data_IF_365398135115
#
_entry.id   IF_365398135115
#
_cell.length_a   1.000
_cell.length_b   1.000
_cell.length_c   1.000
_cell.angle_alpha   90.00
_cell.angle_beta   90.00
_cell.angle_gamma   90.00
#
_symmetry.space_group_name_H-M   'P 1'
#
loop_
_entity.id
_entity.type
_entity.pdbx_description
1 polymer ?
#
# COMPACT_ATOMS: atom_id res chain seq x y z
N UNK A 1 -0.69 -6.94 37.20
CA UNK A 1 -0.53 -7.49 35.98
C UNK A 1 0.07 -6.51 34.63
N UNK A 2 1.45 -6.07 34.80
CA UNK A 2 2.14 -5.95 33.60
C UNK A 2 2.17 -6.22 32.24
N UNK A 3 1.38 -5.65 31.85
CA UNK A 3 0.90 -6.22 30.10
C UNK A 3 2.41 -5.74 29.28
N UNK A 4 2.79 -6.68 28.64
CA UNK A 4 3.89 -6.99 27.81
C UNK A 4 3.69 -5.38 26.84
N UNK A 5 4.73 -4.56 26.61
CA UNK A 5 4.13 -3.56 25.54
C UNK A 5 3.98 -4.33 24.06
N UNK A 6 3.04 -4.45 23.45
CA UNK A 6 3.53 -5.02 22.24
C UNK A 6 4.14 -4.18 21.10
N UNK A 7 5.10 -4.98 20.45
CA UNK A 7 6.24 -4.13 19.76
C UNK A 7 5.18 -3.81 18.08
N UNK A 8 5.09 -2.35 17.91
CA UNK A 8 4.32 -2.32 16.53
C UNK A 8 5.51 -2.83 15.18
N UNK A 9 4.64 -3.08 14.25
CA UNK A 9 5.49 -3.67 13.28
C UNK A 9 5.31 -2.68 12.01
N UNK A 10 6.02 -2.56 11.38
CA UNK A 10 6.00 -1.64 10.03
C UNK A 10 5.90 -2.19 8.41
N UNK A 11 4.77 -2.33 7.58
CA UNK A 11 4.89 -2.45 6.44
C UNK A 11 5.07 -1.14 5.36
N UNK A 12 5.50 -1.36 4.33
CA UNK A 12 5.72 -0.20 3.42
C UNK A 12 5.35 -0.96 2.11
N UNK A 13 4.24 -0.95 1.34
CA UNK A 13 3.73 -1.02 0.12
C UNK A 13 3.29 0.18 -0.57
N UNK A 14 3.45 -0.58 -2.10
CA UNK A 14 3.35 0.67 -3.37
C UNK A 14 2.45 0.01 -4.28
N UNK A 15 1.25 0.50 -5.05
CA UNK A 15 0.45 -0.24 -5.29
C UNK A 15 -0.88 0.37 -6.39
N UNK A 16 -0.23 1.53 -6.95
CA UNK A 16 -1.19 2.93 -7.58
C UNK A 16 -0.51 3.63 -6.74
N UNK A 17 -1.52 4.77 -7.29
CA UNK A 17 -1.98 6.20 -6.26
C UNK A 17 -1.96 5.87 -4.81
N UNK A 18 -1.20 6.16 -4.10
CA UNK A 18 -1.32 6.32 -2.25
C UNK A 18 -2.41 6.70 -1.72
N UNK A 19 -3.06 7.44 -2.62
CA UNK A 19 -4.35 8.07 -1.42
C UNK A 19 -5.41 6.87 -1.55
N UNK A 20 -5.43 5.79 -2.69
CA UNK A 20 -6.35 4.60 -2.48
C UNK A 20 -6.02 3.97 -1.64
N UNK A 21 -4.84 3.59 -1.27
CA UNK A 21 -4.27 2.26 -0.32
C UNK A 21 -4.34 2.88 0.66
N UNK A 22 -3.76 4.26 1.27
CA UNK A 22 -3.93 4.65 2.70
C UNK A 22 -5.27 5.21 3.26
N UNK A 23 -6.43 5.57 2.43
CA UNK A 23 -7.64 5.00 2.78
C UNK A 23 -8.04 3.88 3.56
N UNK A 24 -7.56 2.88 2.73
CA UNK A 24 -7.82 1.46 2.96
C UNK A 24 -7.07 0.87 4.36
N UNK A 25 -5.83 0.75 4.19
CA UNK A 25 -5.19 0.55 5.30
C UNK A 25 -5.26 1.31 6.55
N UNK A 26 -5.73 2.59 6.70
CA UNK A 26 -6.10 3.53 7.50
C UNK A 26 -7.63 2.99 8.47
N UNK A 27 -8.41 2.35 7.99
CA UNK A 27 -9.48 1.96 7.89
C UNK A 27 -9.19 0.51 8.94
N UNK A 28 -8.52 -0.37 8.62
CA UNK A 28 -8.50 -1.70 9.18
C UNK A 28 -8.21 -1.63 10.57
N UNK A 29 -8.96 -2.62 11.49
CA UNK A 29 -8.68 -2.98 12.51
C UNK A 29 -6.97 -3.41 12.70
N UNK A 30 -6.54 -2.80 14.08
CA UNK A 30 -5.39 -2.99 14.47
C UNK A 30 -3.96 -2.59 13.65
N UNK A 31 -4.29 -1.51 12.18
CA UNK A 31 -3.67 -0.72 12.18
C UNK A 31 -3.89 0.94 12.93
N UNK A 32 -2.60 1.03 13.24
CA UNK A 32 -2.30 2.19 14.03
C UNK A 32 -2.15 3.46 13.22
N UNK A 33 -1.83 3.71 11.98
CA UNK A 33 -1.15 4.27 10.91
C UNK A 33 -0.70 3.87 9.60
N UNK A 34 -1.56 4.59 8.69
CA UNK A 34 -1.32 5.14 7.33
C UNK A 34 -0.85 6.19 6.82
N UNK A 35 0.72 5.84 6.27
CA UNK A 35 1.08 7.11 6.06
C UNK A 35 1.32 7.39 4.65
N UNK A 36 1.08 8.39 3.74
CA UNK A 36 1.64 7.86 2.30
C UNK A 36 2.77 8.53 1.90
N UNK A 37 3.75 8.40 0.82
CA UNK A 37 5.17 8.92 1.12
C UNK A 37 5.76 7.98 -0.06
N UNK A 38 7.02 7.99 -0.26
CA UNK A 38 7.87 7.95 -1.19
C UNK A 38 9.16 7.12 -0.92
N UNK A 39 9.34 5.80 -1.87
CA UNK A 39 10.40 4.72 -1.83
C UNK A 39 10.90 4.38 -2.95
N UNK A 40 12.86 4.11 -2.76
CA UNK A 40 13.30 3.67 -3.83
C UNK A 40 13.92 4.30 -4.70
N UNK A 41 13.50 5.52 -5.33
CA UNK A 41 14.24 6.48 -6.08
C UNK A 41 15.32 6.69 -5.38
N UNK A 42 16.14 7.54 -6.17
CA UNK A 42 17.81 8.55 -6.30
C UNK A 42 17.63 9.80 -5.55
N UNK A 43 16.13 10.45 -5.75
CA UNK A 43 16.48 11.80 -5.53
C UNK A 43 16.03 11.39 -3.71
N UNK A 44 16.91 12.48 -2.70
CA UNK A 44 16.62 12.65 -1.32
C UNK A 44 15.58 13.96 -1.00
N UNK A 45 14.71 13.93 -0.33
CA UNK A 45 13.39 14.29 0.05
C UNK A 45 12.63 15.10 -1.19
N UNK A 46 12.21 14.07 -2.19
CA UNK A 46 11.50 14.03 -3.23
C UNK A 46 9.88 15.08 -2.79
N UNK A 47 9.91 15.86 -3.90
CA UNK A 47 8.35 16.80 -3.65
C UNK A 47 7.61 16.02 -4.61
N UNK A 48 6.18 16.19 -4.45
CA UNK A 48 5.24 15.53 -5.26
C UNK A 48 5.48 15.25 -7.07
N UNK A 49 5.75 16.81 -7.17
CA UNK A 49 6.24 17.75 -8.49
C UNK A 49 7.64 16.48 -9.13
N UNK A 50 8.36 16.36 -8.34
CA UNK A 50 10.19 15.72 -8.84
C UNK A 50 8.88 14.28 -9.14
N UNK A 51 8.81 13.65 -8.32
CA UNK A 51 7.85 12.40 -8.43
C UNK A 51 7.23 12.31 -9.67
N UNK A 52 6.25 13.11 -9.76
CA UNK A 52 5.40 13.10 -11.14
C UNK A 52 6.44 13.75 -12.65
N UNK A 53 7.05 13.98 -12.58
CA UNK A 53 8.30 13.90 -13.69
C UNK A 53 8.63 12.67 -14.26
N UNK A 54 8.24 11.64 -13.27
CA UNK A 54 8.58 9.97 -13.32
C UNK A 54 10.59 10.24 -13.45
N UNK A 55 11.16 11.04 -13.45
CA UNK A 55 12.70 11.13 -13.38
C UNK A 55 13.11 10.64 -11.92
N UNK A 56 12.95 10.64 -10.97
CA UNK A 56 13.49 10.52 -9.76
C UNK A 56 13.50 8.82 -9.30
N UNK A 57 12.77 7.97 -9.79
CA UNK A 57 12.65 6.62 -9.49
C UNK A 57 11.91 5.94 -8.07
N UNK A 58 11.09 7.20 -7.57
CA UNK A 58 10.39 7.00 -6.81
C UNK A 58 9.19 6.05 -7.02
N UNK A 59 8.36 5.33 -6.29
CA UNK A 59 7.63 4.55 -6.25
C UNK A 59 6.85 5.69 -4.51
N UNK A 60 5.08 5.80 -5.48
CA UNK A 60 4.22 6.30 -4.65
C UNK A 60 4.17 4.80 -3.65
N UNK A 61 4.01 5.09 -1.87
CA UNK A 61 3.68 4.43 -1.15
C UNK A 61 3.19 4.76 0.34
N UNK A 62 2.47 3.34 0.82
CA UNK A 62 1.66 3.69 2.02
C UNK A 62 2.87 3.34 3.25
N UNK A 63 3.09 3.96 4.35
CA UNK A 63 4.05 2.90 5.59
C UNK A 63 2.55 2.78 6.15
N UNK A 64 3.02 1.23 6.82
CA UNK A 64 1.73 1.33 8.03
C UNK A 64 2.27 0.78 8.87
N UNK A 65 1.84 1.33 9.83
CA UNK A 65 2.97 0.61 11.14
C UNK A 65 1.31 -0.05 12.35
N UNK A 66 0.84 -1.15 12.40
CA UNK A 66 0.32 -1.67 12.93
C UNK A 66 0.75 -3.42 14.17
N UNK A 67 -0.47 -3.37 14.30
CA UNK A 67 -0.13 -4.29 15.95
C UNK A 67 -0.57 -5.53 15.77
N UNK A 68 0.96 -6.35 15.44
CA UNK A 68 1.33 -7.75 15.01
C UNK A 68 -0.08 -8.95 15.76
N UNK A 69 -0.38 -8.04 17.06
CA UNK A 69 -1.79 -9.40 17.57
C UNK A 69 -2.94 -9.45 16.91
N UNK A 70 -3.49 -8.36 16.45
CA UNK A 70 -4.72 -7.77 16.13
C UNK A 70 -5.01 -8.32 14.85
N UNK A 71 -3.53 -7.42 13.63
CA UNK A 71 -3.54 -7.96 12.13
C UNK A 71 -2.83 -8.36 11.59
N UNK A 72 -1.95 -9.54 11.16
CA UNK A 72 -1.17 -10.42 10.95
C UNK A 72 -0.52 -9.66 9.73
N UNK A 73 1.07 -9.74 9.29
CA UNK A 73 1.52 -8.75 7.62
C UNK A 73 0.66 -9.96 6.98
N UNK A 74 0.22 -10.97 6.82
CA UNK A 74 -0.38 -11.64 5.95
C UNK A 74 -1.39 -11.70 5.44
N UNK A 75 -2.39 -10.89 6.55
CA UNK A 75 -3.50 -10.59 6.42
C UNK A 75 -3.38 -8.91 5.91
N UNK A 76 -2.39 -8.18 6.05
CA UNK A 76 -1.95 -6.73 5.04
C UNK A 76 -1.63 -7.18 3.57
N UNK A 77 -0.81 -8.64 3.51
CA UNK A 77 -0.64 -8.75 2.14
C UNK A 77 -1.85 -9.16 1.57
N UNK A 78 -2.82 -9.69 1.84
CA UNK A 78 -4.36 -10.20 1.07
C UNK A 78 -5.25 -8.79 1.16
N UNK A 79 -4.44 -7.83 1.95
CA UNK A 79 -5.70 -6.66 1.63
C UNK A 79 -4.58 -6.00 0.16
N UNK A 80 -3.56 -5.95 0.24
CA UNK A 80 -2.48 -5.20 -1.01
C UNK A 80 -3.22 -5.69 -2.01
N UNK A 81 -3.45 -7.28 -2.08
CA UNK A 81 -3.37 -7.92 -3.23
C UNK A 81 -4.83 -8.08 -3.87
N UNK A 82 -6.21 -7.63 -2.81
CA UNK A 82 -7.46 -7.21 -3.10
C UNK A 82 -7.63 -5.94 -3.82
N UNK A 83 -6.48 -4.90 -3.48
CA UNK A 83 -7.32 -3.50 -3.46
C UNK A 83 -6.79 -2.91 -4.86
N UNK A 84 -5.63 -3.41 -5.72
CA UNK A 84 -4.81 -2.62 -6.72
C UNK A 84 -4.91 -4.39 -7.63
N UNK A 85 -4.77 -4.20 -8.43
CA UNK A 85 -3.85 -4.84 -9.93
C UNK A 85 -2.72 -5.09 -9.69
N UNK A 86 -2.40 -6.12 -9.53
CA UNK A 86 -0.83 -6.86 -9.06
C UNK A 86 0.25 -7.32 -10.33
N UNK A 87 -0.72 -7.28 -11.54
CA UNK A 87 -0.15 -7.80 -12.77
C UNK A 87 0.14 -6.67 -13.89
N UNK A 88 -0.16 -5.17 -13.50
CA UNK A 88 0.36 -4.20 -14.61
C UNK A 88 1.82 -3.82 -14.44
N UNK A 89 2.94 -3.94 -14.67
CA UNK A 89 4.15 -3.13 -14.71
C UNK A 89 3.80 -1.79 -15.28
N UNK A 90 4.44 -0.80 -13.70
CA UNK A 90 4.60 0.52 -13.66
C UNK A 90 2.83 1.37 -14.26
N UNK A 91 1.70 0.26 -13.81
CA UNK A 91 0.56 1.09 -13.98
C UNK A 91 -0.66 0.76 -12.89
N UNK A 92 -1.71 1.42 -12.68
CA UNK A 92 -2.59 0.70 -12.27
C UNK A 92 -4.58 1.92 -12.09
N UNK A 93 -4.73 0.80 -13.55
CA UNK A 93 -6.11 1.35 -14.16
C UNK A 93 -5.58 2.81 -15.04
N UNK A 94 -6.06 3.76 -14.74
CA UNK A 94 -5.39 4.83 -16.09
C UNK A 94 -4.10 5.27 -15.05
N UNK A 95 -3.31 5.15 -14.22
CA UNK A 95 -2.34 5.99 -13.81
C UNK A 95 -1.03 4.90 -14.14
N UNK A 96 -0.59 5.87 -15.14
CA UNK A 96 0.74 5.29 -15.92
C UNK A 96 1.76 5.67 -15.64
N UNK A 97 3.10 5.05 -14.86
CA UNK A 97 4.24 5.26 -14.62
C UNK A 97 4.86 4.74 -13.40
N UNK A 98 6.04 4.90 -13.43
CA UNK A 98 7.25 3.99 -12.54
C UNK A 98 6.86 4.32 -10.88
N UNK A 99 6.39 5.63 -10.97
CA UNK A 99 5.29 5.67 -9.60
C UNK A 99 4.76 5.44 -9.25
N UNK A 100 3.72 4.17 -9.84
CA UNK A 100 2.36 3.57 -9.72
C UNK A 100 2.98 1.99 -9.26
N UNK A 101 4.48 1.49 -9.68
CA UNK A 101 4.59 0.28 -9.58
C UNK A 101 3.93 -0.67 -8.43
N UNK A 102 3.59 -1.83 -8.29
CA UNK A 102 3.43 -2.73 -7.39
C UNK A 102 4.38 -3.06 -6.85
N UNK A 103 4.54 -2.66 -5.60
CA UNK A 103 6.08 -3.19 -4.70
C UNK A 103 6.13 -3.28 -3.40
N UNK A 104 6.87 -3.95 -2.38
CA UNK A 104 6.56 -4.24 -1.08
C UNK A 104 8.20 -4.02 -0.94
N UNK A 105 8.33 -3.19 -0.09
CA UNK A 105 9.51 -2.91 0.37
C UNK A 105 9.77 -3.84 2.17
N UNK A 106 10.16 -4.61 1.89
CA UNK A 106 10.09 -5.65 2.83
C UNK A 106 11.29 -5.31 4.34
N UNK A 107 11.28 -5.04 5.28
CA UNK A 107 11.70 -4.86 6.74
C UNK A 107 12.46 -5.57 7.15
N UNK A 108 12.51 -6.92 7.21
CA UNK A 108 12.85 -7.82 7.27
C UNK A 108 13.10 -9.31 6.79
N UNK A 109 13.66 -10.17 6.88
CA UNK A 109 13.63 -11.43 5.73
C UNK A 109 12.19 -11.93 5.86
N UNK A 110 12.06 -12.08 7.12
CA UNK A 110 10.34 -12.97 7.13
C UNK A 110 9.20 -12.20 6.36
N UNK A 111 9.05 -11.25 6.18
CA UNK A 111 8.34 -10.12 5.47
C UNK A 111 8.33 -10.62 4.15
N UNK A 112 9.95 -10.93 3.91
CA UNK A 112 10.10 -10.83 2.04
C UNK A 112 9.78 -12.02 1.81
N UNK A 113 9.69 -13.31 2.79
CA UNK A 113 9.58 -14.73 2.61
C UNK A 113 8.01 -15.15 2.15
N UNK A 114 6.93 -13.98 3.06
CA UNK A 114 5.93 -14.27 3.53
C UNK A 114 5.26 -13.71 2.23
N UNK A 115 5.78 -12.56 1.78
CA UNK A 115 5.40 -12.27 0.78
C UNK A 115 5.61 -12.67 -1.14
N UNK A 116 6.94 -13.60 -0.42
CA UNK A 116 7.33 -14.11 -1.83
C UNK A 116 5.97 -15.37 -1.94
N UNK A 117 5.44 -16.22 -1.08
CA UNK A 117 5.14 -16.94 -0.30
C UNK A 117 3.59 -16.90 -1.31
N UNK A 118 2.87 -15.86 -0.38
CA UNK A 118 1.54 -15.58 -0.87
C UNK A 118 1.72 -14.90 -2.16
N UNK A 119 2.71 -14.65 -3.22
CA UNK A 119 2.54 -14.17 -4.88
C UNK A 119 2.89 -15.50 -5.02
N UNK A 120 3.28 -16.59 -4.52
CA UNK A 120 3.37 -17.80 -5.67
C UNK A 120 1.98 -18.45 -5.62
N UNK A 121 1.55 -18.41 -4.17
CA UNK A 121 0.37 -19.23 -3.87
C UNK A 121 -0.90 -18.52 -4.88
N UNK A 122 -0.36 -17.29 -5.07
CA UNK A 122 -1.68 -16.12 -6.17
C UNK A 122 -1.61 -16.74 -7.29
N UNK A 123 -0.54 -16.28 -7.65
CA UNK A 123 -0.14 -17.16 -8.83
C UNK A 123 -0.55 -18.50 -9.40
N UNK A 124 -0.19 -19.58 -8.34
CA UNK A 124 -0.55 -20.53 -8.61
C UNK A 124 -2.39 -21.26 -8.57
N UNK A 125 -3.05 -19.96 -7.78
CA UNK A 125 -4.55 -20.42 -7.31
C UNK A 125 -5.30 -19.90 -9.07
N UNK A 126 -4.96 -19.23 -9.32
CA UNK A 126 -5.01 -18.48 -10.68
C UNK A 126 -6.38 -17.01 -10.96
N UNK A 127 -5.96 -16.71 -9.53
CA UNK A 127 -7.06 -15.35 -9.17
C UNK A 127 -6.55 -14.28 -10.11
N UNK A 128 -5.24 -14.35 -10.72
CA UNK A 128 -5.20 -13.35 -11.43
C UNK A 128 -5.24 -13.75 -12.79
N UNK A 129 -5.33 -12.64 -14.34
CA UNK A 129 -5.42 -13.30 -15.60
C UNK A 129 -3.89 -13.60 -16.07
N UNK A 130 -3.27 -12.40 -15.15
CA UNK A 130 -1.50 -13.00 -15.95
C UNK A 130 -0.65 -12.77 -14.50
N UNK A 131 0.31 -13.21 -14.22
CA UNK A 131 1.45 -13.69 -13.34
C UNK A 131 1.64 -12.00 -12.55
N UNK A 132 1.78 -12.14 -11.33
CA UNK A 132 1.69 -11.06 -10.35
C UNK A 132 3.44 -10.60 -10.66
N UNK A 133 3.14 -9.05 -10.98
CA UNK A 133 4.73 -8.51 -11.59
C UNK A 133 4.99 -7.42 -10.11
N UNK A 134 4.70 -7.87 -9.24
CA UNK A 134 4.55 -7.19 -7.73
C UNK A 134 6.19 -7.02 -7.53
N UNK A 135 7.20 -6.40 -7.16
CA UNK A 135 8.65 -6.47 -6.80
C UNK A 135 9.13 -6.23 -5.16
N UNK A 136 9.58 -7.49 -4.61
CA UNK A 136 9.85 -7.37 -3.56
C UNK A 136 11.56 -6.66 -3.42
N UNK A 137 11.17 -5.70 -3.26
CA UNK A 137 12.33 -4.65 -2.56
C UNK A 137 12.71 -4.45 -1.13
N UNK A 138 14.26 -4.85 -1.18
CA UNK A 138 14.63 -4.41 -0.14
C UNK A 138 13.93 -3.04 0.65
N UNK A 139 13.68 -2.96 2.13
CA UNK A 139 13.56 -1.66 3.18
C UNK A 139 14.71 -0.79 2.63
N UNK A 140 14.13 0.57 1.98
CA UNK A 140 14.53 1.64 1.56
C UNK A 140 14.15 2.98 2.71
N UNK A 141 14.88 3.94 2.22
CA UNK A 141 14.39 5.67 3.22
C UNK A 141 12.78 5.65 2.41
N UNK A 142 12.05 5.70 3.50
CA UNK A 142 10.70 6.29 3.42
C UNK A 142 10.53 7.85 3.78
N UNK A 143 10.71 8.80 2.41
CA UNK A 143 10.32 9.85 2.70
C UNK A 143 8.72 10.06 2.59
N UNK A 144 8.26 10.91 3.50
CA UNK A 144 6.87 11.06 3.79
C UNK A 144 6.44 11.90 2.60
N UNK A 145 5.16 11.97 2.13
CA UNK A 145 4.34 12.50 1.41
C UNK A 145 3.85 14.32 2.13
N UNK A 146 4.04 15.32 1.32
CA UNK A 146 3.25 16.59 2.20
C UNK A 146 2.09 16.56 2.51
N UNK A 147 1.91 17.06 3.64
CA UNK A 147 0.82 17.02 4.72
C UNK A 147 -0.32 17.11 3.97
N UNK A 148 -0.61 17.96 2.63
CA UNK A 148 -1.68 18.34 2.17
C UNK A 148 -2.62 16.65 1.40
N UNK A 149 -1.56 15.31 1.39
CA UNK A 149 -1.49 14.22 0.68
C UNK A 149 -2.38 13.06 2.15
N UNK A 150 -1.94 13.46 2.97
CA UNK A 150 -2.63 12.73 4.42
C UNK A 150 -3.83 12.84 4.40
N UNK A 151 -5.27 11.96 4.33
CA UNK A 151 -6.41 11.71 4.59
C UNK A 151 -6.90 12.36 3.15
N UNK A 152 -6.25 12.31 2.29
CA UNK A 152 -6.67 12.96 1.12
C UNK A 152 -8.39 12.74 0.56
N UNK A 153 -8.63 11.60 0.57
CA UNK A 153 -9.99 10.88 0.19
C UNK A 153 -10.58 11.22 1.16
N UNK A 154 -10.66 11.12 2.50
CA UNK A 154 -11.63 11.42 3.36
C UNK A 154 -11.29 12.97 3.46
N UNK A 155 -10.86 13.90 3.14
CA UNK A 155 -10.98 15.14 3.46
C UNK A 155 -11.63 16.11 1.40
N UNK A 156 -11.27 15.14 0.45
CA UNK A 156 -11.55 15.45 -0.34
C UNK A 156 -12.88 15.21 -1.44
N UNK A 157 -13.63 14.07 -0.81
CA UNK A 157 -14.63 13.21 -0.96
C UNK A 157 -15.37 12.97 -2.60
N UNK A 158 -15.34 14.44 -2.57
CA UNK A 158 -15.86 14.88 -3.74
C UNK A 158 -15.02 15.14 -5.14
N UNK A 159 -14.07 14.88 -5.13
CA UNK A 159 -13.15 15.31 -6.03
C UNK A 159 -13.24 14.23 -7.18
N UNK A 160 -13.77 14.79 -8.48
CA UNK A 160 -13.76 14.15 -9.66
C UNK A 160 -12.76 12.84 -9.57
N UNK A 161 -11.62 12.61 -9.28
CA UNK A 161 -10.49 11.55 -8.99
C UNK A 161 -11.05 10.84 -8.05
N UNK A 162 -11.46 11.51 -6.76
CA UNK A 162 -11.77 10.42 -5.57
C UNK A 162 -13.06 9.88 -6.17
N UNK A 163 -13.92 10.52 -6.44
CA UNK A 163 -15.41 9.87 -6.66
C UNK A 163 -15.10 8.75 -7.98
N UNK A 164 -14.05 9.05 -8.91
CA UNK A 164 -14.29 7.84 -10.35
C UNK A 164 -13.84 6.60 -9.99
N UNK A 165 -12.33 7.05 -9.23
CA UNK A 165 -11.42 6.02 -8.80
C UNK A 165 -10.68 5.43 -7.48
N UNK A 166 -11.35 6.15 -6.55
CA UNK A 166 -11.06 6.12 -4.88
C UNK A 166 -12.09 5.11 -4.15
N UNK A 167 -13.11 5.87 -4.72
CA UNK A 167 -14.36 5.60 -3.57
C UNK A 167 -14.91 4.26 -4.21
N UNK A 168 -14.99 3.90 -5.78
CA UNK A 168 -15.19 2.50 -6.37
C UNK A 168 -14.00 1.19 -5.45
N UNK A 169 -13.33 1.21 -4.96
CA UNK A 169 -12.24 0.97 -5.07
C UNK A 169 -12.87 0.59 -3.36
N UNK A 170 -12.44 1.72 -2.61
CA UNK A 170 -12.56 2.02 -1.28
C UNK A 170 -14.08 0.73 -1.19
N UNK A 171 -14.94 1.04 -1.69
CA UNK A 171 -16.34 0.08 -1.31
C UNK A 171 -16.42 -0.96 -1.58
N UNK A 172 -15.37 -1.21 -2.54
CA UNK A 172 -15.38 -2.83 -3.09
C UNK A 172 -14.56 -3.62 -1.74
N UNK A 173 -13.43 -2.96 -1.15
CA UNK A 173 -13.01 -3.11 -0.36
C UNK A 173 -13.79 -3.66 1.07
N UNK A 174 -14.44 -2.44 1.50
CA UNK A 174 -15.07 -2.01 3.14
C UNK A 174 -16.25 -3.13 2.71
N UNK A 175 -16.81 -3.79 1.79
CA UNK A 175 -17.75 -4.79 1.39
C UNK A 175 -16.90 -6.25 1.65
N UNK A 176 -15.79 -6.65 1.29
CA UNK A 176 -15.04 -7.68 1.00
C UNK A 176 -14.48 -7.57 2.71
N UNK A 177 -13.89 -7.01 3.34
CA UNK A 177 -13.18 -6.99 4.76
C UNK A 177 -13.79 -6.42 5.78
N UNK A 178 -15.74 -6.59 6.15
CA UNK A 178 -16.13 -5.97 6.27
C UNK A 178 -15.73 -6.11 7.86
N UNK A 179 -15.60 -7.37 8.14
CA UNK A 179 -15.32 -8.28 9.68
C UNK A 179 -13.95 -7.79 10.19
N UNK A 180 -13.33 -7.08 9.64
CA UNK A 180 -11.36 -6.58 9.80
C UNK A 180 -11.58 -4.35 9.42
N UNK A 181 -12.56 -3.99 9.34
CA UNK A 181 -12.40 -2.59 9.48
C UNK A 181 -12.80 -2.13 11.11
N UNK A 182 -12.21 -0.99 11.41
CA UNK A 182 -12.29 -0.27 12.55
C UNK A 182 -13.58 -0.05 13.34
N UNK A 183 -14.42 0.19 14.06
CA UNK A 183 -15.73 -0.07 15.18
C UNK A 183 -15.79 1.65 14.99
#
# INVERSE_FOLDING_TARGET
MSSTPVEMQSAVFGGGCFWCVEAVFAALHGVHSAQSGYCGGAVDNPSYEQVCTKQTGHIEVVKIDFDPTQISYKDLLEVLFAIHDPTTPGRQGNDVGPQYQSAIFWQDVAQREMAAAVISELNVSGEFAAPICTELRPAATFWPAEAYHDNYFALHPEQGYCQMVVAPKVQKFRKRFAARLKS
#
